data_IF_488266116284
#
_entry.id   IF_488266116284
#
_cell.length_a   1.000
_cell.length_b   1.000
_cell.length_c   1.000
_cell.angle_alpha   90.00
_cell.angle_beta   90.00
_cell.angle_gamma   90.00
#
_symmetry.space_group_name_H-M   'P 1'
#
loop_
_entity.id
_entity.type
_entity.pdbx_description
1 polymer ?
#
# COMPACT_ATOMS: atom_id res chain seq x y z
N UNK A 1 21.49 -23.51 14.28
CA UNK A 1 19.55 -23.21 15.14
C UNK A 1 19.76 -22.04 15.53
N UNK A 2 18.68 -20.77 15.39
CA UNK A 2 18.57 -19.71 15.63
C UNK A 2 18.31 -20.25 16.92
N UNK A 3 18.70 -19.28 18.35
CA UNK A 3 18.08 -18.93 19.59
C UNK A 3 17.31 -18.08 19.93
N UNK A 4 16.11 -17.84 20.15
CA UNK A 4 15.30 -17.06 20.24
C UNK A 4 14.83 -16.88 22.21
N UNK A 5 15.18 -15.57 22.35
CA UNK A 5 14.64 -15.33 23.61
C UNK A 5 14.49 -14.14 24.40
N UNK A 6 13.63 -14.04 25.48
CA UNK A 6 13.08 -12.78 25.89
C UNK A 6 14.07 -12.10 26.71
N UNK A 7 14.36 -11.10 26.70
CA UNK A 7 15.89 -10.12 27.47
C UNK A 7 15.37 -9.19 27.73
N UNK A 8 15.69 -8.64 29.01
CA UNK A 8 15.48 -6.84 29.53
C UNK A 8 17.16 -6.33 29.34
N UNK A 9 16.71 -5.25 28.17
CA UNK A 9 18.26 -4.97 28.01
C UNK A 9 18.42 -3.70 28.70
N UNK A 10 20.02 -4.03 30.02
CA UNK A 10 20.02 -3.31 30.56
C UNK A 10 20.84 -2.00 29.58
N UNK A 11 21.49 -2.19 29.05
CA UNK A 11 22.13 -1.32 28.00
C UNK A 11 21.15 0.06 27.47
N UNK A 12 19.94 -0.30 27.09
CA UNK A 12 18.53 0.76 27.28
C UNK A 12 17.74 1.64 28.30
N UNK A 13 18.18 1.72 29.99
CA UNK A 13 17.59 1.79 30.79
C UNK A 13 17.34 3.47 30.23
N UNK A 14 15.91 3.69 31.27
CA UNK A 14 15.82 5.33 30.81
C UNK A 14 15.91 6.12 32.46
N UNK A 15 15.50 7.22 32.79
CA UNK A 15 15.94 7.55 33.99
C UNK A 15 15.01 6.96 35.18
N UNK A 16 13.86 6.71 34.54
CA UNK A 16 13.11 6.38 35.43
C UNK A 16 13.04 4.51 35.92
N UNK A 17 14.53 4.23 35.73
CA UNK A 17 14.92 2.69 36.00
C UNK A 17 14.42 1.99 35.41
N UNK A 18 12.85 1.98 34.64
CA UNK A 18 12.87 0.69 33.77
C UNK A 18 13.32 0.51 32.36
N UNK A 19 13.69 -0.44 32.19
CA UNK A 19 14.62 -1.24 30.80
C UNK A 19 13.77 -2.25 29.57
N UNK A 20 13.32 -1.29 28.58
CA UNK A 20 12.85 -2.28 27.33
C UNK A 20 12.83 -3.81 27.57
N UNK A 21 11.91 -4.80 27.14
CA UNK A 21 12.12 -5.68 26.39
C UNK A 21 11.86 -6.12 25.08
N UNK A 22 12.72 -6.49 25.04
CA UNK A 22 13.25 -7.23 23.89
C UNK A 22 13.14 -8.53 23.66
N UNK A 23 12.90 -9.56 21.93
CA UNK A 23 12.94 -10.58 21.80
C UNK A 23 14.50 -10.78 21.40
N UNK A 24 15.12 -11.36 21.76
CA UNK A 24 16.85 -11.58 21.73
C UNK A 24 17.21 -12.89 20.66
N UNK A 25 17.38 -12.67 19.04
CA UNK A 25 17.34 -13.32 18.08
C UNK A 25 18.63 -13.46 17.96
N UNK A 26 19.52 -15.01 17.80
CA UNK A 26 20.71 -15.68 18.01
C UNK A 26 20.84 -16.23 16.70
N UNK A 27 21.37 -15.94 15.67
CA UNK A 27 21.79 -17.21 14.33
C UNK A 27 22.73 -16.97 13.58
N UNK A 28 23.75 -17.60 13.47
CA UNK A 28 25.02 -17.64 13.08
C UNK A 28 25.95 -16.12 13.47
N UNK A 29 26.58 -16.64 14.67
CA UNK A 29 27.15 -15.88 15.48
C UNK A 29 26.76 -13.52 15.21
N UNK A 30 25.52 -13.57 14.72
CA UNK A 30 25.18 -12.44 14.59
C UNK A 30 23.28 -12.55 15.83
N UNK A 31 23.54 -11.28 17.00
CA UNK A 31 22.87 -11.26 17.86
C UNK A 31 21.68 -9.86 17.35
N UNK A 32 20.38 -9.90 16.93
CA UNK A 32 19.35 -9.15 16.73
C UNK A 32 18.51 -8.70 17.91
N UNK A 33 17.61 -7.39 18.06
CA UNK A 33 17.14 -7.43 18.90
C UNK A 33 15.53 -6.95 18.41
N UNK A 34 14.05 -7.53 18.57
CA UNK A 34 13.28 -6.99 18.15
C UNK A 34 12.43 -6.35 19.43
N UNK A 35 12.17 -5.50 19.53
CA UNK A 35 11.62 -4.43 20.78
C UNK A 35 10.24 -4.77 20.81
N UNK A 36 10.02 -5.02 22.43
CA UNK A 36 8.31 -5.43 22.64
C UNK A 36 7.29 -4.35 23.07
N UNK A 37 8.19 -2.78 23.26
CA UNK A 37 7.31 -2.10 23.84
C UNK A 37 7.04 -1.59 25.28
N UNK A 38 7.13 -2.94 25.95
CA UNK A 38 7.29 -2.73 27.37
C UNK A 38 8.51 -2.61 28.00
N UNK A 39 7.71 -2.13 29.03
CA UNK A 39 9.57 -1.60 30.18
C UNK A 39 9.21 -1.93 31.52
N UNK A 40 10.24 -2.55 31.88
CA UNK A 40 9.87 -3.03 33.18
C UNK A 40 10.98 -2.81 33.96
N UNK A 41 11.06 -2.72 35.67
CA UNK A 41 12.24 -2.66 36.51
C UNK A 41 12.91 -3.98 37.00
N UNK A 42 13.95 -3.86 37.24
CA UNK A 42 15.16 -4.87 37.70
C UNK A 42 14.34 -5.56 38.69
N UNK A 43 13.97 -5.31 40.04
CA UNK A 43 12.86 -6.17 40.54
C UNK A 43 11.99 -6.71 40.23
N UNK A 44 11.11 -6.23 39.31
CA UNK A 44 10.25 -7.30 38.33
C UNK A 44 10.31 -7.93 37.43
N UNK A 45 11.56 -7.97 37.34
CA UNK A 45 12.46 -9.46 35.61
C UNK A 45 12.84 -10.25 36.34
N UNK A 46 12.42 -11.47 35.99
CA UNK A 46 13.21 -12.68 36.02
C UNK A 46 14.46 -13.03 34.97
N UNK A 47 15.55 -13.45 35.21
CA UNK A 47 16.89 -12.70 33.65
C UNK A 47 16.74 -14.45 34.00
N UNK A 48 16.61 -15.20 35.03
CA UNK A 48 16.81 -17.24 34.68
C UNK A 48 16.29 -17.44 33.98
N UNK A 49 14.67 -17.03 33.83
CA UNK A 49 13.06 -17.80 33.38
C UNK A 49 12.96 -16.89 32.41
N UNK A 50 13.44 -15.78 31.86
CA UNK A 50 12.82 -14.33 30.89
C UNK A 50 11.14 -13.86 31.19
N UNK A 51 10.79 -14.01 32.02
CA UNK A 51 9.25 -13.45 32.91
C UNK A 51 9.67 -12.81 33.78
N UNK A 52 8.46 -11.73 33.72
CA UNK A 52 7.83 -11.04 34.75
C UNK A 52 7.06 -11.42 36.05
N UNK A 53 8.21 -11.45 37.20
CA UNK A 53 7.71 -11.67 38.36
C UNK A 53 6.30 -11.21 39.21
N UNK A 54 5.83 -11.79 39.89
CA UNK A 54 4.48 -11.44 40.30
C UNK A 54 4.19 -10.03 41.42
N UNK A 55 5.62 -9.06 40.75
CA UNK A 55 5.79 -8.23 42.27
C UNK A 55 5.41 -7.45 40.88
N UNK A 56 5.08 -7.57 39.14
CA UNK A 56 4.43 -6.44 38.87
C UNK A 56 2.74 -6.85 38.43
N UNK A 57 1.65 -5.49 38.88
CA UNK A 57 0.84 -5.50 39.18
C UNK A 57 0.13 -6.48 37.71
N UNK A 58 0.59 -5.87 36.46
CA UNK A 58 0.10 -6.82 35.96
C UNK A 58 1.03 -7.91 34.86
N UNK A 59 1.81 -8.26 35.52
CA UNK A 59 2.57 -9.88 35.95
C UNK A 59 1.89 -11.04 34.81
N UNK A 60 1.11 -11.31 35.26
CA UNK A 60 -0.04 -12.50 34.28
C UNK A 60 -0.23 -12.19 33.06
N UNK A 61 -0.76 -10.81 32.71
CA UNK A 61 -1.00 -10.32 31.48
C UNK A 61 0.10 -10.32 30.76
N UNK A 62 1.06 -9.88 31.05
CA UNK A 62 2.18 -9.13 30.31
C UNK A 62 3.49 -10.59 29.95
N UNK A 63 3.56 -11.76 30.90
CA UNK A 63 3.92 -12.84 30.65
C UNK A 63 3.23 -13.65 29.20
N UNK A 64 1.69 -13.98 29.50
CA UNK A 64 0.63 -14.17 28.31
C UNK A 64 1.76 -13.61 26.87
N UNK A 65 1.25 -12.25 27.21
CA UNK A 65 1.56 -11.61 25.53
C UNK A 65 3.24 -11.94 25.83
N UNK A 66 4.01 -11.80 26.54
CA UNK A 66 5.46 -12.43 26.32
C UNK A 66 5.57 -13.80 25.47
N UNK A 67 4.43 -14.79 26.08
CA UNK A 67 4.15 -15.84 25.82
C UNK A 67 4.31 -16.12 23.99
N UNK A 68 3.08 -15.58 24.16
CA UNK A 68 2.51 -15.43 22.85
C UNK A 68 3.60 -14.87 21.91
N UNK A 69 4.40 -14.01 21.69
CA UNK A 69 5.17 -13.38 21.05
C UNK A 69 6.44 -14.21 21.13
N UNK A 70 6.65 -14.86 21.95
CA UNK A 70 7.78 -15.88 22.24
C UNK A 70 7.30 -16.81 20.85
N UNK A 71 5.74 -17.51 20.91
CA UNK A 71 5.28 -18.68 19.99
C UNK A 71 5.37 -18.35 18.46
N UNK A 72 5.00 -16.91 18.60
CA UNK A 72 4.69 -16.03 17.10
C UNK A 72 6.84 -16.36 16.40
N UNK A 73 7.72 -15.87 17.49
CA UNK A 73 8.79 -16.21 16.69
C UNK A 73 9.32 -17.41 16.35
N UNK A 74 8.82 -18.45 17.15
CA UNK A 74 9.34 -20.10 17.42
C UNK A 74 9.12 -20.18 15.93
N UNK A 75 7.62 -20.16 15.78
CA UNK A 75 6.76 -21.09 14.62
C UNK A 75 7.42 -20.31 13.37
N UNK A 76 7.87 -19.00 13.52
CA UNK A 76 8.05 -18.66 11.85
C UNK A 76 10.19 -19.09 11.90
N UNK A 77 10.68 -19.20 12.61
CA UNK A 77 11.69 -20.22 12.49
C UNK A 77 11.49 -21.43 12.14
N UNK A 78 10.80 -22.21 12.49
CA UNK A 78 10.09 -23.91 12.26
C UNK A 78 9.75 -24.02 10.65
N UNK A 79 9.25 -22.81 10.78
CA UNK A 79 8.19 -22.56 8.94
C UNK A 79 9.32 -22.11 8.16
N UNK A 80 10.72 -22.07 8.26
CA UNK A 80 11.66 -21.69 7.04
C UNK A 80 12.95 -22.31 7.36
N UNK A 81 12.48 -23.71 6.83
CA UNK A 81 14.23 -24.00 6.15
C UNK A 81 15.13 -23.19 5.77
N UNK A 82 16.28 -22.94 5.87
CA UNK A 82 17.41 -22.88 5.90
C UNK A 82 17.06 -21.18 5.19
N UNK A 83 18.12 -20.58 5.53
CA UNK A 83 18.76 -18.94 5.00
C UNK A 83 18.43 -17.65 5.51
N UNK A 84 17.40 -17.43 6.18
CA UNK A 84 16.61 -16.04 6.62
C UNK A 84 17.57 -15.51 7.46
N UNK A 85 17.80 -14.25 7.28
CA UNK A 85 19.04 -12.72 7.91
C UNK A 85 17.95 -12.19 8.78
N UNK A 86 18.55 -11.81 10.09
CA UNK A 86 17.93 -11.12 11.51
C UNK A 86 17.68 -9.87 11.13
N UNK A 87 17.21 -9.07 9.82
CA UNK A 87 16.59 -8.08 9.63
C UNK A 87 15.53 -8.45 9.54
N UNK A 88 14.83 -9.49 8.46
CA UNK A 88 13.81 -9.98 7.95
C UNK A 88 13.02 -10.88 8.83
N UNK A 89 13.58 -10.95 9.80
CA UNK A 89 13.15 -11.44 11.45
C UNK A 89 12.40 -10.01 12.56
N UNK A 90 12.90 -9.22 12.45
CA UNK A 90 12.50 -7.84 13.16
C UNK A 90 11.39 -7.19 12.50
N UNK A 91 11.31 -7.47 11.06
CA UNK A 91 10.31 -6.94 10.16
C UNK A 91 8.62 -8.36 10.19
N UNK A 92 8.93 -9.28 10.53
CA UNK A 92 7.56 -9.76 10.94
C UNK A 92 7.17 -9.94 12.40
N UNK A 93 8.09 -9.77 13.45
CA UNK A 93 7.67 -9.71 14.71
C UNK A 93 7.03 -8.45 15.38
N UNK A 94 6.89 -7.09 14.14
CA UNK A 94 5.83 -5.99 14.17
C UNK A 94 4.23 -6.46 13.92
N UNK A 95 4.22 -7.76 13.47
CA UNK A 95 2.81 -7.86 13.27
C UNK A 95 3.11 -7.70 11.11
N UNK A 96 3.23 -8.32 10.74
CA UNK A 96 3.50 -8.54 9.63
C UNK A 96 3.43 -10.45 9.20
N UNK A 97 2.34 -10.78 9.69
CA UNK A 97 1.97 -12.15 8.66
C UNK A 97 1.16 -11.94 7.77
N UNK A 98 0.76 -11.10 7.29
CA UNK A 98 0.35 -10.67 5.81
C UNK A 98 1.34 -9.81 4.95
N UNK A 99 1.88 -10.27 3.86
CA UNK A 99 2.16 -9.05 2.74
C UNK A 99 1.25 -8.50 2.04
N UNK A 100 0.96 -7.66 2.23
CA UNK A 100 -0.18 -6.60 1.88
C UNK A 100 0.02 -6.91 0.40
N UNK A 101 -0.85 -6.88 -0.48
CA UNK A 101 -1.08 -6.56 -1.55
C UNK A 101 -0.99 -4.81 -2.53
N UNK A 102 -0.65 -4.69 -3.55
CA UNK A 102 -0.99 -3.48 -3.69
C UNK A 102 -2.52 -2.68 -4.27
N UNK A 103 -3.33 -3.79 -4.01
CA UNK A 103 -4.62 -3.50 -4.27
C UNK A 103 -4.97 -3.20 -2.62
N UNK A 104 -4.45 -3.36 -1.95
CA UNK A 104 -5.10 -3.74 -0.25
C UNK A 104 -4.50 -2.25 0.05
N UNK A 105 -3.61 -2.18 0.01
CA UNK A 105 -2.88 -0.55 0.17
C UNK A 105 -3.54 0.33 -0.36
N UNK A 106 -3.99 0.55 -1.75
CA UNK A 106 -4.69 1.19 -2.83
C UNK A 106 -5.83 1.37 -2.57
N UNK A 107 -6.87 0.37 -1.97
CA UNK A 107 -8.22 0.50 -1.10
C UNK A 107 -8.02 1.21 0.18
N UNK A 108 -6.87 0.70 0.95
CA UNK A 108 -6.75 1.45 2.12
C UNK A 108 -6.85 3.17 1.91
N UNK A 109 -5.68 3.35 1.09
CA UNK A 109 -6.06 4.73 0.86
C UNK A 109 -7.16 5.44 0.29
N UNK A 110 -8.16 4.69 -0.62
CA UNK A 110 -8.81 5.19 -0.76
C UNK A 110 -10.11 5.20 0.18
N UNK A 111 -10.10 4.62 1.45
CA UNK A 111 -10.88 4.59 2.43
C UNK A 111 -10.72 5.92 3.05
N UNK A 112 -9.13 6.17 3.47
CA UNK A 112 -9.12 7.57 4.03
C UNK A 112 -9.45 8.27 3.24
N UNK A 113 -9.32 8.63 1.96
CA UNK A 113 -9.97 10.07 1.03
C UNK A 113 -11.43 10.04 1.00
N UNK A 114 -12.09 8.94 1.18
CA UNK A 114 -13.41 8.90 1.46
C UNK A 114 -13.90 9.44 2.75
N UNK A 115 -13.14 9.05 3.33
CA UNK A 115 -13.40 9.16 5.19
C UNK A 115 -13.23 10.71 5.49
N UNK A 116 -12.02 11.02 4.62
CA UNK A 116 -11.36 12.75 4.77
C UNK A 116 -12.78 13.92 3.89
N UNK A 117 -13.84 13.34 3.29
CA UNK A 117 -14.72 13.73 2.16
C UNK A 117 -14.10 14.31 1.13
N UNK A 118 -12.17 13.54 0.64
CA UNK A 118 -12.03 14.20 -0.80
C UNK A 118 -12.25 13.43 -2.04
N UNK A 119 -13.63 12.99 -2.22
CA UNK A 119 -14.19 12.46 -3.28
C UNK A 119 -14.33 12.59 -4.66
N UNK A 120 -14.05 14.03 -4.97
CA UNK A 120 -13.03 13.98 -6.14
C UNK A 120 -11.49 12.80 -6.58
N UNK A 121 -10.85 13.19 -5.71
CA UNK A 121 -9.95 12.11 -5.68
C UNK A 121 -10.19 10.92 -5.34
N UNK A 122 -11.18 10.80 -4.48
CA UNK A 122 -11.00 9.30 -4.25
C UNK A 122 -11.67 8.35 -5.79
N UNK A 123 -12.79 9.46 -6.20
CA UNK A 123 -13.21 8.49 -7.67
C UNK A 123 -12.36 8.46 -8.44
N UNK A 124 -11.36 9.40 -8.90
CA UNK A 124 -10.48 9.82 -9.57
C UNK A 124 -9.17 8.03 -9.47
N UNK A 125 -8.98 8.12 -8.17
CA UNK A 125 -8.01 6.73 -7.65
C UNK A 125 -8.68 5.84 -8.11
N UNK A 126 -9.81 5.43 -7.75
CA UNK A 126 -10.75 4.06 -7.95
C UNK A 126 -10.30 4.29 -9.51
N UNK A 127 -10.87 4.70 -10.59
CA UNK A 127 -10.76 4.74 -12.12
C UNK A 127 -8.99 4.08 -12.32
N UNK A 128 -8.40 4.67 -11.63
CA UNK A 128 -6.73 3.87 -12.21
C UNK A 128 -6.74 2.77 -11.23
N UNK A 129 -7.47 2.11 -9.96
CA UNK A 129 -7.45 0.63 -9.74
C UNK A 129 -7.69 0.17 -10.58
N UNK A 130 -8.84 0.45 -11.19
CA UNK A 130 -10.09 -0.60 -12.40
C UNK A 130 -8.76 -0.55 -13.46
N UNK A 131 -8.22 0.19 -14.07
CA UNK A 131 -6.99 0.29 -15.16
C UNK A 131 -6.41 -0.52 -15.03
N UNK A 132 -5.34 -0.61 -13.56
CA UNK A 132 -4.57 -1.40 -12.97
C UNK A 132 -5.16 -3.02 -13.45
N UNK A 133 -6.33 -3.42 -12.51
CA UNK A 133 -6.94 -4.85 -13.00
C UNK A 133 -7.17 -5.14 -13.87
N UNK A 134 -7.20 -4.14 -15.04
CA UNK A 134 -7.59 -4.46 -16.68
C UNK A 134 -6.45 -5.25 -17.36
N UNK A 135 -5.37 -4.17 -16.72
CA UNK A 135 -4.05 -4.88 -17.20
C UNK A 135 -3.32 -6.21 -16.63
N UNK A 136 -3.72 -6.09 -15.04
CA UNK A 136 -3.43 -7.46 -14.78
C UNK A 136 -3.82 -8.77 -15.03
N UNK A 137 -5.00 -8.80 -15.91
CA UNK A 137 -6.46 -9.51 -16.20
C UNK A 137 -6.18 -9.45 -17.52
N UNK A 138 -5.09 -8.96 -18.30
CA UNK A 138 -5.36 -8.79 -19.88
C UNK A 138 -5.08 -9.89 -20.50
N UNK A 139 -6.22 -10.54 -21.24
CA UNK A 139 -6.28 -12.08 -21.92
C UNK A 139 -5.48 -11.76 -23.36
N UNK A 140 -4.04 -12.10 -23.19
CA UNK A 140 -3.30 -11.66 -24.29
C UNK A 140 -3.37 -12.60 -25.72
N UNK A 141 -3.92 -13.85 -25.70
CA UNK A 141 -4.44 -14.41 -26.45
C UNK A 141 -5.56 -14.11 -27.37
N UNK A 142 -6.55 -13.17 -26.78
CA UNK A 142 -7.80 -12.41 -27.58
C UNK A 142 -7.48 -11.59 -28.64
N UNK A 143 -8.17 -11.28 -29.66
CA UNK A 143 -8.24 -10.18 -30.71
C UNK A 143 -8.77 -8.96 -29.70
N UNK A 144 -7.12 -8.25 -29.89
CA UNK A 144 -7.31 -6.99 -29.21
C UNK A 144 -8.69 -5.94 -29.38
N UNK A 145 -9.89 -5.67 -30.50
CA UNK A 145 -10.53 -4.93 -30.54
C UNK A 145 -11.79 -5.51 -29.75
N UNK A 146 -11.63 -7.04 -29.76
CA UNK A 146 -12.89 -7.50 -28.42
C UNK A 146 -12.23 -7.09 -26.95
N UNK A 147 -11.21 -7.45 -27.11
CA UNK A 147 -11.17 -6.76 -26.15
C UNK A 147 -10.98 -5.34 -25.30
N UNK A 148 -10.44 -4.52 -26.31
CA UNK A 148 -11.01 -3.45 -26.10
C UNK A 148 -12.72 -2.91 -26.04
N UNK A 149 -13.05 -3.72 -26.42
CA UNK A 149 -15.07 -3.49 -26.64
C UNK A 149 -15.01 -4.27 -24.99
N UNK A 150 -14.79 -5.56 -24.30
CA UNK A 150 -15.54 -5.88 -23.30
C UNK A 150 -14.97 -5.17 -22.13
N UNK A 151 -13.68 -4.38 -22.30
CA UNK A 151 -12.77 -3.44 -21.34
C UNK A 151 -13.64 -2.13 -21.46
N UNK A 152 -14.31 -1.62 -22.85
CA UNK A 152 -15.28 -0.58 -22.61
C UNK A 152 -17.27 -0.73 -22.18
N UNK A 153 -17.33 -2.00 -22.17
CA UNK A 153 -18.40 -2.67 -21.60
C UNK A 153 -18.58 -2.79 -19.67
N UNK A 154 -17.65 -3.28 -19.33
CA UNK A 154 -16.88 -3.13 -18.18
C UNK A 154 -17.38 -2.04 -16.96
N UNK A 155 -16.50 -0.83 -18.03
CA UNK A 155 -16.54 0.60 -17.27
C UNK A 155 -18.09 0.77 -17.79
N UNK A 156 -18.70 1.04 -18.80
CA UNK A 156 -19.87 1.69 -18.37
C UNK A 156 -20.74 0.94 -17.65
N UNK A 157 -20.92 -0.38 -17.80
CA UNK A 157 -21.73 -1.34 -16.16
C UNK A 157 -21.73 -0.86 -15.16
N UNK A 158 -19.72 -0.04 -14.76
CA UNK A 158 -19.75 0.24 -13.62
C UNK A 158 -19.81 1.78 -13.48
N UNK A 159 -19.86 2.74 -14.29
CA UNK A 159 -20.19 3.99 -14.36
C UNK A 159 -22.18 3.65 -13.80
N UNK A 160 -23.02 2.68 -14.95
CA UNK A 160 -24.37 2.81 -14.44
C UNK A 160 -24.32 1.86 -13.04
N UNK A 161 -23.76 1.59 -12.76
CA UNK A 161 -23.92 0.73 -11.05
C UNK A 161 -23.68 1.64 -10.36
N UNK A 162 -22.82 2.69 -10.42
CA UNK A 162 -22.53 3.97 -9.56
C UNK A 162 -23.68 4.84 -9.66
N UNK A 163 -24.41 4.83 -10.49
CA UNK A 163 -25.48 5.79 -9.94
C UNK A 163 -26.68 5.28 -9.17
N UNK A 164 -26.59 3.54 -9.15
CA UNK A 164 -27.49 3.26 -8.44
C UNK A 164 -27.31 3.14 -6.57
N UNK A 165 -28.49 3.37 -5.79
CA UNK A 165 -28.31 3.68 -4.63
C UNK A 165 -27.59 2.63 -3.89
N UNK A 166 -27.63 1.40 -4.45
CA UNK A 166 -27.40 0.38 -3.96
C UNK A 166 -26.15 -0.52 -4.34
N UNK A 167 -24.93 0.62 -5.08
CA UNK A 167 -23.97 0.46 -5.08
C UNK A 167 -22.61 1.75 -4.39
N UNK A 168 -22.41 1.72 -3.50
CA UNK A 168 -21.14 2.57 -2.79
C UNK A 168 -19.80 2.15 -3.28
N UNK A 169 -19.20 3.23 -3.17
CA UNK A 169 -17.65 3.17 -3.73
C UNK A 169 -16.92 2.48 -2.47
N UNK A 170 -17.19 2.23 -1.14
CA UNK A 170 -17.35 1.37 -0.22
C UNK A 170 -17.68 -0.30 -0.40
N UNK A 171 -18.35 -0.66 -1.45
CA UNK A 171 -18.45 -1.89 -1.77
C UNK A 171 -16.92 -2.23 -3.00
N UNK A 172 -16.32 -1.10 -3.57
CA UNK A 172 -15.24 -1.29 -4.89
C UNK A 172 -14.15 -1.16 -3.67
N UNK A 173 -13.86 -0.19 -2.69
CA UNK A 173 -13.20 -0.43 -1.55
C UNK A 173 -12.79 -2.05 -0.69
N UNK A 174 -13.97 -2.53 -0.81
CA UNK A 174 -14.18 -4.13 0.13
C UNK A 174 -13.66 -4.92 -0.84
N UNK A 175 -14.15 -4.70 -1.81
CA UNK A 175 -13.57 -5.98 -3.32
C UNK A 175 -12.21 -5.71 -3.28
N UNK A 176 -11.79 -4.65 -3.80
CA UNK A 176 -9.95 -4.46 -3.63
C UNK A 176 -9.54 -4.72 -2.63
N UNK A 177 -9.81 -4.65 -1.45
CA UNK A 177 -9.11 -5.29 -0.05
C UNK A 177 -8.73 -6.04 -0.11
N UNK A 178 -9.66 -7.17 -0.23
CA UNK A 178 -9.49 -9.08 -0.91
C UNK A 178 -8.49 -9.00 -2.26
N UNK A 179 -8.26 -8.65 -2.80
CA UNK A 179 -7.20 -8.84 -3.86
C UNK A 179 -6.53 -8.93 -3.92
N UNK A 180 -5.64 -10.03 -4.11
CA UNK A 180 -4.61 -11.00 -3.74
C UNK A 180 -3.62 -10.87 -5.28
N UNK A 181 -4.27 -10.09 -6.10
CA UNK A 181 -3.19 -10.46 -7.99
C UNK A 181 -2.44 -9.93 -8.21
N UNK A 182 -1.81 -8.70 -7.50
CA UNK A 182 -1.09 -8.14 -7.83
C UNK A 182 0.49 -7.47 -6.43
N UNK A 183 1.59 -8.06 -6.04
CA UNK A 183 2.24 -7.32 -5.41
C UNK A 183 3.23 -6.29 -5.74
N UNK A 184 4.02 -5.38 -4.43
CA UNK A 184 5.12 -4.46 -5.11
C UNK A 184 5.90 -4.67 -5.90
N UNK A 185 6.78 -6.41 -5.53
CA UNK A 185 7.93 -7.01 -6.00
C UNK A 185 7.23 -7.09 -7.53
N UNK A 186 6.33 -7.03 -8.09
CA UNK A 186 6.13 -7.37 -9.38
C UNK A 186 5.55 -6.09 -10.38
N UNK A 187 5.52 -4.65 -9.79
CA UNK A 187 5.66 -3.98 -10.44
C UNK A 187 7.21 -3.24 -10.56
N UNK A 188 7.59 -3.89 -11.24
CA UNK A 188 9.06 -3.19 -11.98
C UNK A 188 8.94 -2.70 -12.76
N UNK A 189 9.74 -1.98 -13.71
CA UNK A 189 10.22 -0.91 -14.98
C UNK A 189 9.82 -2.16 -16.07
N UNK A 190 9.96 -3.28 -16.31
CA UNK A 190 9.07 -3.93 -17.48
C UNK A 190 7.91 -3.65 -17.12
N UNK A 191 7.43 -3.71 -16.08
CA UNK A 191 5.77 -4.04 -15.89
C UNK A 191 5.26 -2.22 -15.80
N UNK A 192 5.85 -1.44 -15.25
CA UNK A 192 5.66 -0.08 -15.92
C UNK A 192 5.41 -0.13 -17.44
N UNK A 193 6.50 -0.36 -18.17
CA UNK A 193 6.87 -0.54 -19.57
C UNK A 193 5.28 -0.81 -20.37
N UNK A 194 5.23 -2.14 -19.87
CA UNK A 194 4.05 -3.14 -20.26
C UNK A 194 2.55 -2.44 -19.61
N UNK A 195 2.68 -1.52 -18.94
CA UNK A 195 1.22 -1.27 -18.46
C UNK A 195 0.84 0.27 -19.07
N UNK A 196 2.16 1.28 -19.58
CA UNK A 196 2.32 2.30 -20.44
C UNK A 196 2.05 1.79 -21.56
N UNK A 197 2.44 0.58 -22.36
CA UNK A 197 1.95 0.60 -23.36
C UNK A 197 0.32 -0.47 -23.61
N UNK A 198 -0.06 -1.16 -22.52
CA UNK A 198 -1.48 -1.05 -22.48
C UNK A 198 -2.61 0.10 -22.56
N UNK A 199 -2.44 0.85 -21.79
CA UNK A 199 -3.09 2.62 -21.59
C UNK A 199 -2.88 3.18 -22.50
N UNK A 200 -2.01 3.30 -24.11
CA UNK A 200 -2.29 3.53 -25.12
C UNK A 200 -2.55 2.75 -26.23
N UNK A 201 -2.56 1.38 -26.05
CA UNK A 201 -3.19 0.44 -27.29
C UNK A 201 -4.75 -0.02 -27.00
N UNK A 202 -5.25 0.08 -25.40
CA UNK A 202 -6.46 -0.66 -25.14
C UNK A 202 -7.02 0.79 -24.47
N UNK A 203 -6.96 1.28 -23.98
CA UNK A 203 -7.67 2.85 -22.96
C UNK A 203 -7.70 3.84 -23.67
N UNK A 204 -6.49 3.89 -25.07
CA UNK A 204 -6.74 5.05 -25.50
C UNK A 204 -5.80 6.51 -24.90
N UNK A 205 -5.04 6.32 -24.00
CA UNK A 205 -4.91 7.25 -22.97
C UNK A 205 -4.05 8.24 -23.42
N UNK A 206 -3.63 9.53 -23.12
CA UNK A 206 -2.58 10.51 -23.59
C UNK A 206 -2.09 10.34 -22.68
N UNK A 207 -0.79 10.97 -22.97
CA UNK A 207 0.42 11.09 -22.48
C UNK A 207 0.33 12.02 -20.75
N UNK A 208 -0.41 12.51 -20.66
CA UNK A 208 -0.88 13.27 -19.42
C UNK A 208 -1.44 12.20 -18.25
N UNK A 209 -2.74 11.43 -19.06
CA UNK A 209 -3.24 10.61 -18.12
C UNK A 209 -2.71 9.39 -17.51
N UNK A 210 -1.97 8.90 -18.92
CA UNK A 210 -0.81 8.13 -18.56
C UNK A 210 0.61 8.48 -17.21
N UNK A 211 1.00 9.94 -17.51
CA UNK A 211 1.64 10.62 -15.84
C UNK A 211 0.79 10.49 -14.75
N UNK A 212 -0.54 10.41 -14.76
CA UNK A 212 -1.32 11.02 -13.66
C UNK A 212 -1.36 9.63 -13.05
N UNK A 213 -1.71 8.41 -13.74
CA UNK A 213 -1.86 7.00 -13.53
C UNK A 213 0.11 6.49 -12.77
N UNK A 214 0.92 7.00 -13.64
CA UNK A 214 2.52 6.55 -13.01
C UNK A 214 2.37 7.21 -11.46
N UNK A 215 1.33 8.81 -11.49
CA UNK A 215 1.57 9.71 -10.51
C UNK A 215 0.93 8.38 -8.99
N UNK A 216 -0.04 7.76 -9.25
CA UNK A 216 -0.57 7.23 -8.18
C UNK A 216 0.11 6.25 -7.60
N UNK A 217 0.44 5.52 -8.62
CA UNK A 217 1.90 4.14 -8.34
C UNK A 217 2.58 4.35 -7.57
N UNK A 218 3.36 5.65 -7.86
CA UNK A 218 4.39 6.05 -7.11
C UNK A 218 4.22 6.45 -5.81
N UNK A 219 2.88 7.13 -5.53
CA UNK A 219 2.07 7.58 -4.24
C UNK A 219 2.32 6.37 -3.12
N UNK A 220 1.62 5.62 -4.15
CA UNK A 220 1.25 4.28 -3.05
C UNK A 220 2.22 2.83 -2.89
N UNK A 221 3.49 3.43 -3.50
CA UNK A 221 4.81 2.70 -2.94
C UNK A 221 5.49 3.57 -2.03
N UNK A 222 5.25 5.10 -2.61
CA UNK A 222 5.67 5.78 -0.99
C UNK A 222 5.49 5.83 0.47
N UNK A 223 3.68 5.26 0.13
CA UNK A 223 2.98 5.06 1.34
C UNK A 223 3.39 3.50 2.04
N UNK A 224 3.56 2.32 0.84
CA UNK A 224 3.97 1.30 1.28
C UNK A 224 5.50 1.21 1.74
N UNK A 225 6.81 1.94 1.08
CA UNK A 225 7.76 1.82 1.63
C UNK A 225 8.09 2.69 3.26
N UNK A 226 7.11 3.48 3.23
CA UNK A 226 6.68 4.26 5.16
C UNK A 226 6.21 3.07 5.80
N UNK A 227 5.47 2.81 5.48
CA UNK A 227 4.77 1.52 6.33
C UNK A 227 5.48 0.32 6.37
N UNK A 228 6.97 0.35 5.42
CA UNK A 228 7.73 -0.84 5.87
C UNK A 228 6.75 -2.09 4.94
N UNK A 229 6.23 -2.27 4.03
CA UNK A 229 5.03 -3.07 3.37
C UNK A 229 6.13 -3.84 2.03
N UNK A 230 6.61 -2.91 1.83
CA UNK A 230 7.90 -3.16 0.35
C UNK A 230 9.14 -2.64 1.00
N UNK A 231 10.14 -3.43 0.55
CA UNK A 231 12.02 -2.94 0.77
C UNK A 231 12.23 -1.89 -0.53
N UNK A 232 13.06 -0.95 -0.29
CA UNK A 232 13.09 -0.06 -1.09
C UNK A 232 14.17 -0.32 -2.06
N UNK A 233 14.48 -1.80 -2.50
CA UNK A 233 15.27 -2.22 -3.91
C UNK A 233 14.15 -2.52 -5.07
N UNK A 234 12.68 -2.14 -3.96
CA UNK A 234 11.91 -2.86 -4.97
C UNK A 234 11.27 -1.63 -5.58
N UNK A 235 11.62 -0.51 -5.06
CA UNK A 235 11.13 0.75 -5.51
C UNK A 235 11.57 1.00 -7.48
N UNK A 236 10.43 1.34 -8.47
CA UNK A 236 10.45 1.56 -9.41
C UNK A 236 10.81 2.64 -10.13
N UNK A 237 10.79 4.48 -9.39
CA UNK A 237 11.05 5.25 -9.62
C UNK A 237 12.45 5.96 -9.55
N UNK A 238 13.20 5.20 -8.90
CA UNK A 238 14.59 5.86 -8.80
C UNK A 238 15.27 6.54 -9.88
N UNK A 239 16.77 7.08 -9.65
CA UNK A 239 17.14 8.05 -10.40
C UNK A 239 17.03 7.73 -12.26
N UNK A 240 17.97 5.86 -12.09
CA UNK A 240 17.94 5.09 -12.79
C UNK A 240 16.55 4.25 -14.04
N UNK A 241 16.10 4.22 -12.97
CA UNK A 241 14.48 4.22 -13.53
C UNK A 241 13.24 4.83 -13.90
N UNK A 242 11.88 4.28 -13.92
CA UNK A 242 11.47 5.42 -14.56
C UNK A 242 11.15 7.03 -14.05
N UNK A 243 11.15 7.67 -14.71
CA UNK A 243 10.92 9.35 -14.69
C UNK A 243 9.72 9.67 -14.98
N UNK A 244 9.03 10.41 -14.21
CA UNK A 244 7.32 11.04 -14.30
C UNK A 244 7.60 12.36 -14.87
N UNK A 245 7.69 13.19 -15.58
CA UNK A 245 8.02 14.24 -16.15
C UNK A 245 6.57 14.79 -16.51
N UNK A 246 6.11 15.94 -15.82
CA UNK A 246 4.79 16.73 -16.22
C UNK A 246 5.44 17.73 -16.84
N UNK A 247 4.29 17.48 -18.02
CA UNK A 247 4.60 18.85 -19.29
C UNK A 247 3.54 19.94 -18.63
N UNK A 248 4.01 20.98 -18.94
CA UNK A 248 3.12 22.27 -18.88
C UNK A 248 2.23 22.12 -20.07
N UNK A 249 0.82 22.14 -20.17
CA UNK A 249 -0.08 22.13 -20.72
C UNK A 249 -0.34 23.56 -21.53
N UNK A 250 -0.31 23.78 -23.13
CA UNK A 250 -0.63 25.42 -23.51
C UNK A 250 -1.75 25.56 -23.02
N UNK A 251 -2.67 26.21 -21.73
CA UNK A 251 -3.63 27.19 -21.45
C UNK A 251 -3.35 28.61 -21.79
N UNK A 252 -3.93 28.79 -23.17
CA UNK A 252 -4.49 30.41 -23.48
C UNK A 252 -5.69 30.73 -22.83
N UNK A 253 -5.77 32.26 -22.61
CA UNK A 253 -6.61 32.42 -22.04
C UNK A 253 -7.85 32.84 -22.91
N UNK A 254 -8.99 33.16 -22.87
CA UNK A 254 -9.88 33.57 -23.75
C UNK A 254 -8.93 35.56 -23.95
N UNK A 255 -9.27 35.89 -24.91
CA UNK A 255 -8.84 37.42 -25.12
C UNK A 255 -10.40 38.35 -24.94
N UNK A 256 -10.27 39.31 -24.58
CA UNK A 256 -10.97 40.27 -25.15
C UNK A 256 -12.38 40.64 -25.64
N UNK A 257 -11.77 40.33 -27.46
CA UNK A 257 -12.83 40.10 -28.54
C UNK A 257 -13.47 38.56 -28.11
N UNK A 258 -12.65 37.84 -27.79
CA UNK A 258 -13.58 36.23 -27.72
C UNK A 258 -14.63 36.71 -26.50
N UNK A 259 -14.35 37.21 -25.42
CA UNK A 259 -15.54 37.31 -24.35
C UNK A 259 -16.46 38.08 -25.21
N UNK A 260 -15.61 39.60 -25.47
CA UNK A 260 -17.52 40.18 -26.04
C UNK A 260 -18.21 39.40 -27.01
N UNK A 261 -17.67 38.38 -27.85
CA UNK A 261 -18.23 38.02 -28.94
C UNK A 261 -19.31 37.09 -28.00
N UNK A 262 -18.52 35.98 -26.90
CA UNK A 262 -19.51 35.07 -26.29
C UNK A 262 -20.36 36.11 -25.66
N UNK A 263 -20.43 37.33 -24.67
CA UNK A 263 -21.64 37.99 -24.08
C UNK A 263 -22.59 38.18 -25.04
N UNK A 264 -22.24 38.72 -26.33
CA UNK A 264 -23.12 39.48 -27.39
C UNK A 264 -23.74 37.85 -28.35
N UNK A 265 -23.55 37.08 -27.95
CA UNK A 265 -24.07 35.60 -28.21
C UNK A 265 -25.53 35.76 -28.10
N UNK A 266 -26.31 35.55 -29.05
CA UNK A 266 -27.62 35.73 -28.80
C UNK A 266 -27.81 33.87 -29.48
N UNK A 267 -28.65 33.43 -28.33
CA UNK A 267 -29.28 32.09 -28.18
C UNK A 267 -30.33 32.28 -28.90
N UNK A 268 -31.21 31.56 -29.85
CA UNK A 268 -32.07 31.10 -30.77
C UNK A 268 -32.98 30.20 -29.79
N UNK A 269 -34.35 30.44 -28.98
CA UNK A 269 -34.82 29.01 -28.06
C UNK A 269 -35.08 28.10 -29.28
N UNK A 270 -34.53 26.71 -28.42
CA UNK A 270 -35.11 25.56 -28.95
C UNK A 270 -33.70 24.82 -29.50
N UNK A 271 -32.73 25.79 -29.94
CA UNK A 271 -31.40 25.24 -30.61
C UNK A 271 -30.21 24.40 -29.03
N UNK A 272 -29.15 23.64 -29.52
CA UNK A 272 -28.78 23.07 -29.16
C UNK A 272 -27.67 23.81 -28.27
N UNK A 273 -27.72 25.37 -28.72
CA UNK A 273 -26.60 26.27 -27.78
C UNK A 273 -26.95 26.96 -26.83
N UNK A 274 -28.66 26.77 -26.94
CA UNK A 274 -29.88 27.94 -26.05
C UNK A 274 -29.55 27.21 -24.28
#
# INVERSE_FOLDING_TARGET
MASIKIVRRKNKQRKDGTAPLALRISKDYRTNYSFLGQYVLEKDWDEKLGKIKKTHPNSNRLNNFLMQKLTEANNLVFETNDGISSLQMKNKVKGKGHRKSFFEVAAERLQEKYDSEVFSVARAELSIIYNLEEFVNLKKSANRDTVIKEIKQRRLDRISRGRKSEHSISDSIKEFRNKKSLYFEDINSSFISRYKAFCIAYMGHKTRTITNQLIFIRTLFNIALKDSVVDIKHYPFADDKEKIRIGSGHKIGLTEKEVERIEKLELEYQTSIW
#
